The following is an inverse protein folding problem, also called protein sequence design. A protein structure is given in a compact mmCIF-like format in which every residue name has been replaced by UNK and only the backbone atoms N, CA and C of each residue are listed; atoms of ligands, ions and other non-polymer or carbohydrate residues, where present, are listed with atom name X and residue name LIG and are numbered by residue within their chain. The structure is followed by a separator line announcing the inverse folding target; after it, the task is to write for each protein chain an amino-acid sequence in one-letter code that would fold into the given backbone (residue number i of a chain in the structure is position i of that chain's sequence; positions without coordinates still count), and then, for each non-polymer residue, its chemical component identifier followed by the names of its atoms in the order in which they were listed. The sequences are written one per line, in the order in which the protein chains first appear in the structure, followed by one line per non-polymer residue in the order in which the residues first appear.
data_IF_089709987727
#
_entry.id   IF_089709987727
#
_cell.length_a   1.000
_cell.length_b   1.000
_cell.length_c   1.000
_cell.angle_alpha   90.00
_cell.angle_beta   90.00
_cell.angle_gamma   90.00
#
_symmetry.space_group_name_H-M   'P 1'
#
loop_
_entity.id
_entity.type
_entity.pdbx_description
1 polymer ?
#
# COMPACT_ATOMS: atom_id res chain seq x y z
N UNK A 1 -13.98 -3.36 24.51
CA UNK A 1 -14.39 -3.53 23.10
C UNK A 1 -12.52 -3.45 22.62
N UNK A 2 -11.70 -4.85 22.21
CA UNK A 2 -10.87 -4.47 21.54
C UNK A 2 -10.70 -4.44 20.30
N UNK A 3 -10.87 -2.81 20.16
CA UNK A 3 -10.66 -1.83 18.77
C UNK A 3 -9.01 -2.76 17.79
N UNK A 4 -9.66 -2.92 16.84
CA UNK A 4 -8.58 -3.27 15.62
C UNK A 4 -7.89 -1.85 15.35
N UNK A 5 -6.80 -1.81 15.88
CA UNK A 5 -5.94 -0.36 15.43
C UNK A 5 -5.43 -0.87 14.09
N UNK A 6 -5.39 0.15 13.33
CA UNK A 6 -5.39 0.12 11.71
C UNK A 6 -4.86 1.31 11.29
N UNK A 7 -4.19 1.74 10.32
CA UNK A 7 -3.35 2.93 9.50
C UNK A 7 -2.33 2.55 8.69
N UNK A 8 -2.41 3.60 7.86
CA UNK A 8 -1.35 3.40 6.43
C UNK A 8 -0.32 4.65 6.45
N UNK A 9 0.70 4.35 6.01
CA UNK A 9 1.61 5.57 5.80
C UNK A 9 1.03 6.58 4.95
N UNK A 10 0.14 6.14 3.97
CA UNK A 10 0.32 7.22 2.65
C UNK A 10 -1.33 6.60 2.39
N UNK A 11 -2.48 7.88 2.17
CA UNK A 11 -3.37 7.52 1.22
C UNK A 11 -4.06 8.44 0.30
N UNK A 12 -4.21 7.88 -0.93
CA UNK A 12 -4.03 8.57 -2.45
C UNK A 12 -5.67 8.54 -2.86
N UNK A 13 -6.25 10.04 -2.59
CA UNK A 13 -7.42 10.44 -2.92
C UNK A 13 -7.68 9.89 -4.66
N UNK A 14 -8.66 9.91 -4.68
CA UNK A 14 -9.35 9.72 -6.10
C UNK A 14 -8.70 11.07 -7.12
N UNK A 15 -8.86 12.03 -6.82
CA UNK A 15 -8.18 13.45 -7.32
C UNK A 15 -6.67 13.41 -7.55
N UNK A 16 -5.95 11.90 -7.10
CA UNK A 16 -4.72 12.22 -6.41
C UNK A 16 -3.73 12.48 -5.58
N UNK A 17 -4.41 13.19 -4.65
CA UNK A 17 -4.04 14.20 -3.62
C UNK A 17 -3.53 12.94 -2.53
N UNK A 18 -2.10 13.37 -2.04
CA UNK A 18 -1.83 12.66 -1.21
C UNK A 18 -1.85 13.04 0.16
N UNK A 19 -2.59 12.28 1.29
CA UNK A 19 -2.28 12.10 2.35
C UNK A 19 -1.54 11.25 3.49
N UNK A 20 -0.90 11.76 3.98
CA UNK A 20 0.26 10.86 5.39
C UNK A 20 -0.45 10.96 6.64
N UNK A 21 -0.59 9.61 7.12
CA UNK A 21 -0.87 9.82 8.24
C UNK A 21 0.10 9.18 9.33
N UNK A 22 1.15 8.17 8.88
CA UNK A 22 2.41 7.28 9.75
C UNK A 22 3.35 7.92 9.13
N UNK A 23 4.41 8.67 10.19
CA UNK A 23 5.96 8.40 9.63
C UNK A 23 6.28 7.47 9.02
N UNK A 24 7.29 8.01 8.35
CA UNK A 24 8.22 6.38 7.19
C UNK A 24 8.76 5.48 8.11
N UNK A 25 9.26 6.46 9.17
CA UNK A 25 10.08 5.92 10.00
C UNK A 25 9.56 5.17 11.57
N UNK A 26 8.12 5.04 11.34
CA UNK A 26 7.44 4.67 12.33
C UNK A 26 6.76 2.95 11.59
N UNK A 27 6.45 2.39 12.37
CA UNK A 27 5.33 1.37 11.95
C UNK A 27 4.18 1.80 11.93
N UNK A 28 3.22 1.88 10.31
CA UNK A 28 1.93 1.74 10.53
C UNK A 28 1.09 0.39 10.67
N UNK A 29 -0.06 -0.09 10.80
CA UNK A 29 -0.96 -1.14 10.87
C UNK A 29 -2.18 -1.41 9.76
N UNK A 30 -0.98 -1.74 8.50
CA UNK A 30 -2.10 -2.04 7.54
C UNK A 30 -2.22 -3.36 6.77
N UNK A 31 -0.91 -3.92 6.94
CA UNK A 31 -0.51 -5.49 6.51
C UNK A 31 -1.33 -6.51 7.34
N UNK A 32 -1.66 -6.12 8.39
CA UNK A 32 -2.42 -7.40 9.40
C UNK A 32 -1.28 -8.99 9.42
N UNK A 33 -2.04 -10.14 9.54
CA UNK A 33 -1.26 -11.39 9.69
C UNK A 33 -1.38 -11.28 7.62
N UNK A 34 0.05 -11.12 7.91
CA UNK A 34 1.10 -11.29 6.29
C UNK A 34 2.10 -11.80 6.54
N UNK A 35 2.78 -12.71 4.90
CA UNK A 35 3.68 -13.20 4.95
C UNK A 35 4.57 -12.88 3.63
N UNK A 36 5.67 -12.39 3.45
CA UNK A 36 6.39 -12.45 2.38
C UNK A 36 7.80 -12.76 2.09
N UNK A 37 7.69 -13.59 1.55
CA UNK A 37 9.39 -14.63 1.04
C UNK A 37 9.47 -14.99 2.43
N UNK A 38 8.48 -16.01 2.98
CA UNK A 38 8.73 -16.38 3.91
C UNK A 38 8.86 -15.78 5.52
N UNK A 39 9.15 -14.20 5.36
CA UNK A 39 8.78 -13.72 6.47
C UNK A 39 7.65 -12.76 7.02
N UNK A 40 7.39 -12.98 8.34
CA UNK A 40 5.84 -12.93 8.46
C UNK A 40 5.92 -11.58 9.13
N UNK A 41 4.41 -10.81 9.54
CA UNK A 41 4.57 -9.70 10.58
C UNK A 41 4.83 -8.38 9.17
N UNK A 42 4.45 -8.23 8.18
CA UNK A 42 4.59 -7.17 6.76
C UNK A 42 4.60 -6.00 7.49
N UNK A 43 4.23 -5.69 8.58
CA UNK A 43 3.98 -4.11 8.86
C UNK A 43 5.27 -3.55 9.71
N UNK A 44 6.17 -4.60 10.25
CA UNK A 44 7.64 -4.50 10.68
C UNK A 44 8.55 -3.96 9.82
N UNK A 45 8.12 -4.16 8.11
CA UNK A 45 9.68 -4.20 7.51
C UNK A 45 8.65 -3.29 5.82
N UNK A 46 7.97 -2.82 6.06
CA UNK A 46 6.91 -2.04 4.84
C UNK A 46 6.43 -0.81 4.82
N UNK A 47 6.18 -0.12 3.71
CA UNK A 47 5.77 1.09 3.60
C UNK A 47 3.83 0.94 3.16
N UNK A 48 2.75 1.00 3.59
CA UNK A 48 1.34 0.56 3.47
C UNK A 48 1.08 2.15 2.61
N UNK A 49 0.53 2.12 1.69
CA UNK A 49 -0.22 3.69 0.53
C UNK A 49 -1.43 2.53 -0.12
N UNK A 50 -2.29 3.34 0.68
CA UNK A 50 -3.75 2.90 0.53
C UNK A 50 -4.26 4.00 -0.82
N UNK A 51 -4.70 3.57 -1.88
CA UNK A 51 -5.70 4.53 -2.79
C UNK A 51 -7.04 4.30 -2.32
N UNK A 52 -7.91 5.31 -2.55
CA UNK A 52 -9.50 5.43 -2.76
C UNK A 52 -10.03 4.53 -3.55
N UNK A 53 -10.51 3.91 -3.04
CA UNK A 53 -11.29 3.13 -4.13
C UNK A 53 -11.68 1.66 -3.57
N UNK A 54 -11.40 0.66 -4.34
CA UNK A 54 -12.40 -0.73 -4.14
C UNK A 54 -11.69 -1.90 -5.13
N UNK A 55 -12.50 -3.07 -4.89
CA UNK A 55 -11.61 -4.07 -6.17
C UNK A 55 -12.02 -4.48 -7.64
N UNK A 56 -13.26 -3.30 -7.22
CA UNK A 56 -13.89 -3.60 -8.71
C UNK A 56 -14.37 -2.46 -9.19
N UNK A 57 -13.51 -1.27 -8.74
CA UNK A 57 -13.36 0.08 -8.94
C UNK A 57 -12.34 0.69 -9.70
N UNK A 58 -12.11 0.68 -11.22
CA UNK A 58 -10.89 1.90 -11.99
C UNK A 58 -9.99 2.58 -11.30
N UNK A 59 -8.89 2.56 -10.83
CA UNK A 59 -8.22 3.78 -10.37
C UNK A 59 -7.92 4.62 -11.43
N UNK A 60 -8.00 5.93 -11.09
CA UNK A 60 -7.37 7.05 -11.69
C UNK A 60 -6.12 7.19 -12.39
N UNK A 61 -5.71 7.55 -13.77
CA UNK A 61 -4.44 8.32 -13.84
C UNK A 61 -3.90 9.17 -12.30
N UNK A 62 -4.56 10.05 -12.10
CA UNK A 62 -4.03 10.55 -11.57
C UNK A 62 -3.32 9.98 -9.88
N UNK A 63 -4.24 9.09 -9.63
CA UNK A 63 -3.62 8.17 -8.11
C UNK A 63 -2.51 7.38 -9.01
N UNK A 64 -2.58 6.59 -10.23
CA UNK A 64 -1.16 5.70 -10.78
C UNK A 64 -0.11 7.31 -10.67
N UNK A 65 -0.33 8.26 -11.28
CA UNK A 65 0.70 9.18 -11.39
C UNK A 65 1.37 9.60 -9.82
N UNK A 66 0.27 10.08 -8.82
CA UNK A 66 1.01 10.42 -7.26
C UNK A 66 1.50 9.17 -6.93
N UNK A 67 1.00 7.62 -6.79
CA UNK A 67 1.50 6.77 -6.22
C UNK A 67 3.24 6.46 -7.02
N UNK A 68 3.03 6.60 -8.20
CA UNK A 68 4.58 6.57 -9.20
C UNK A 68 5.46 7.60 -8.87
N UNK A 69 5.23 8.62 -7.90
CA UNK A 69 5.82 9.65 -7.42
C UNK A 69 6.26 9.41 -6.28
N UNK A 70 5.34 9.14 -5.40
CA UNK A 70 5.35 8.11 -4.26
C UNK A 70 6.47 7.66 -4.37
N UNK A 71 6.54 6.24 -4.72
CA UNK A 71 6.95 5.07 -4.91
C UNK A 71 8.78 5.64 -5.62
N UNK A 72 8.92 6.64 -6.46
CA UNK A 72 10.05 7.27 -6.64
C UNK A 72 10.67 8.02 -5.80
N UNK A 73 9.89 8.78 -4.84
CA UNK A 73 10.75 9.35 -3.61
C UNK A 73 10.93 8.51 -2.72
N UNK A 74 10.21 7.08 -2.05
CA UNK A 74 10.87 6.54 -1.20
C UNK A 74 11.93 5.31 -2.00
N UNK A 75 11.87 5.07 -3.38
CA UNK A 75 12.84 4.56 -3.47
C UNK A 75 13.95 5.24 -3.17
N UNK A 76 14.47 6.46 -3.79
CA UNK A 76 15.36 7.25 -3.39
C UNK A 76 16.27 7.43 -1.71
N UNK A 77 15.49 6.96 -0.79
CA UNK A 77 15.63 7.01 0.61
C UNK A 77 15.55 5.76 1.12
N UNK A 78 14.58 5.12 0.79
CA UNK A 78 14.97 3.35 1.53
C UNK A 78 15.42 2.16 0.27
N UNK A 79 15.93 1.25 0.89
CA UNK A 79 15.96 0.18 -0.63
C UNK A 79 15.19 -0.82 -0.41
N UNK A 80 13.78 0.06 -1.64
CA UNK A 80 12.53 -1.00 -1.75
C UNK A 80 12.89 -1.59 -2.87
N UNK A 81 12.71 -3.06 -2.54
CA UNK A 81 12.74 -4.14 -3.63
C UNK A 81 11.89 -4.87 -4.24
N UNK A 82 10.65 -4.69 -3.48
CA UNK A 82 9.66 -4.95 -4.05
C UNK A 82 8.79 -4.23 -3.60
N UNK A 83 7.26 -4.14 -4.80
CA UNK A 83 6.30 -3.20 -4.84
C UNK A 83 5.19 -4.85 -4.84
N UNK A 84 4.47 -4.97 -4.07
CA UNK A 84 3.14 -6.00 -4.08
C UNK A 84 1.84 -5.44 -3.44
N UNK A 85 0.81 -6.20 -3.67
CA UNK A 85 -0.23 -6.14 -2.99
C UNK A 85 -0.58 -6.54 -2.08
N UNK A 86 -1.80 -6.14 -1.25
CA UNK A 86 -2.08 -6.93 0.13
C UNK A 86 -2.11 -8.53 0.09
N UNK A 87 -3.01 -8.74 -1.43
CA UNK A 87 -3.47 -10.03 -1.92
C UNK A 87 -2.13 -10.66 -1.87
N UNK A 88 -1.05 -10.86 -2.10
CA UNK A 88 -0.27 -11.01 -2.61
C UNK A 88 0.42 -11.51 -0.92
N UNK A 89 0.76 -10.66 0.05
CA UNK A 89 1.10 -11.30 1.20
C UNK A 89 0.30 -11.92 2.40
N UNK A 90 -1.00 -11.87 1.80
CA UNK A 90 -1.95 -12.55 2.49
C UNK A 90 -3.55 -12.64 1.87
N UNK A 91 -2.99 -13.71 0.88
CA UNK A 91 -3.22 -15.00 0.45
C UNK A 91 -4.97 -15.36 0.71
N UNK A 92 -6.34 -16.26 0.40
CA UNK A 92 -7.31 -15.80 1.41
C UNK A 92 -7.89 -14.60 2.35
N UNK A 93 -7.36 -13.79 2.94
CA UNK A 93 -7.49 -13.36 3.48
C UNK A 93 -7.70 -11.68 2.93
N UNK A 94 -6.87 -11.04 1.94
CA UNK A 94 -7.39 -10.40 1.01
C UNK A 94 -7.33 -10.04 -0.12
N UNK A 95 -7.83 -9.56 -0.84
CA UNK A 95 -7.78 -9.04 -1.99
C UNK A 95 -7.22 -7.68 -2.70
N UNK A 96 -7.19 -7.01 -1.94
CA UNK A 96 -7.03 -5.24 -2.20
C UNK A 96 -5.44 -5.70 -2.67
N UNK A 97 -4.96 -4.82 -3.88
CA UNK A 97 -5.78 -3.95 -4.32
C UNK A 97 -6.56 -4.17 -5.66
N UNK A 98 -7.00 -5.41 -5.81
CA UNK A 98 -7.96 -6.00 -6.98
C UNK A 98 -7.63 -6.41 -8.03
N UNK A 99 -8.26 -6.27 -8.79
CA UNK A 99 -7.74 -7.15 -10.68
C UNK A 99 -8.18 -6.01 -11.22
N UNK A 100 -8.93 -4.96 -10.75
CA UNK A 100 -8.90 -3.24 -11.85
C UNK A 100 -7.79 -2.42 -11.11
N UNK A 101 -6.43 -3.17 -10.14
CA UNK A 101 -5.25 -2.35 -10.17
C UNK A 101 -4.52 -2.67 -10.94
N UNK A 102 -3.99 -2.01 -12.13
CA UNK A 102 -3.29 -2.23 -13.48
C UNK A 102 -1.66 -1.87 -12.86
N UNK A 103 -1.15 -2.77 -12.27
CA UNK A 103 0.45 -3.18 -12.43
C UNK A 103 0.87 -2.44 -13.34
N UNK A 104 1.01 -2.82 -15.06
CA UNK A 104 1.73 -2.24 -15.34
C UNK A 104 1.94 -0.53 -15.80
N UNK A 105 0.87 -0.05 -14.97
CA UNK A 105 1.29 1.73 -14.72
C UNK A 105 2.03 1.83 -13.57
N UNK A 106 2.69 0.93 -12.41
CA UNK A 106 3.70 1.01 -12.09
C UNK A 106 5.10 1.16 -12.26
N UNK A 107 5.95 1.95 -11.77
CA UNK A 107 7.46 2.20 -12.39
C UNK A 107 8.29 1.92 -11.21
#
# INVERSE_FOLDING_TARGET
MIGIEVSAHLFIKRGGEVIQFVPFNKRAWHAGQSNFKGKENCNDFSIGIELEGGDDIEYTDRQYQALNDSIKALKSQYLITDIVGHSDIAPGRKTDPGDTFNWSKIK
#
